data_IF_878041255378
#
_entry.id   IF_878041255378
#
_cell.length_a   1.000
_cell.length_b   1.000
_cell.length_c   1.000
_cell.angle_alpha   90.00
_cell.angle_beta   90.00
_cell.angle_gamma   90.00
#
_symmetry.space_group_name_H-M   'P 1'
#
loop_
_entity.id
_entity.type
_entity.pdbx_description
1 polymer ?
#
# COMPACT_ATOMS: atom_id res chain seq x y z
N UNK A 1 2.53 -52.28 -22.72
CA UNK A 1 3.43 -51.45 -21.39
C UNK A 1 3.61 -50.13 -21.19
N UNK A 2 4.48 -50.00 -22.56
CA UNK A 2 4.30 -48.11 -22.66
C UNK A 2 3.14 -47.28 -22.45
N UNK A 3 2.31 -47.72 -22.96
CA UNK A 3 1.16 -46.98 -22.91
C UNK A 3 0.27 -46.41 -21.48
N UNK A 4 0.80 -47.34 -20.36
CA UNK A 4 0.47 -47.57 -19.08
C UNK A 4 1.17 -46.51 -18.07
N UNK A 5 2.98 -46.83 -18.85
CA UNK A 5 3.44 -45.77 -18.02
C UNK A 5 3.77 -44.48 -18.38
N UNK A 6 2.72 -43.98 -19.56
CA UNK A 6 2.87 -43.03 -20.44
C UNK A 6 1.72 -42.19 -19.24
N UNK A 7 0.51 -42.70 -19.21
CA UNK A 7 -0.19 -42.19 -18.36
C UNK A 7 -0.57 -42.21 -16.99
N UNK A 8 1.11 -43.03 -16.45
CA UNK A 8 1.45 -42.20 -15.15
C UNK A 8 2.31 -41.49 -14.38
N UNK A 9 2.90 -41.43 -16.14
CA UNK A 9 3.92 -40.23 -15.94
C UNK A 9 2.98 -38.46 -16.29
N UNK A 10 1.81 -38.49 -17.28
CA UNK A 10 0.63 -37.94 -17.11
C UNK A 10 0.16 -37.26 -15.65
N UNK A 11 -0.27 -38.07 -15.14
CA UNK A 11 -0.98 -38.37 -13.74
C UNK A 11 0.01 -37.72 -12.21
N UNK A 12 0.96 -38.37 -12.93
CA UNK A 12 2.42 -37.27 -11.47
C UNK A 12 2.32 -36.06 -11.76
N UNK A 13 2.50 -35.44 -13.42
CA UNK A 13 3.22 -34.16 -14.03
C UNK A 13 1.54 -33.41 -13.25
N UNK A 14 0.62 -34.25 -13.57
CA UNK A 14 -0.49 -33.16 -13.04
C UNK A 14 -1.11 -32.92 -11.42
N UNK A 15 -0.20 -33.91 -10.95
CA UNK A 15 0.13 -33.61 -9.13
C UNK A 15 1.20 -32.19 -8.31
N UNK A 16 2.08 -32.27 -9.66
CA UNK A 16 2.82 -30.83 -9.65
C UNK A 16 2.71 -29.56 -9.53
N UNK A 17 1.32 -29.61 -10.44
CA UNK A 17 1.18 -28.53 -11.15
C UNK A 17 -0.38 -27.68 -10.71
N UNK A 18 0.25 -27.79 -9.30
CA UNK A 18 -0.75 -26.51 -8.34
C UNK A 18 -0.15 -26.18 -6.79
N UNK A 19 1.15 -25.63 -7.13
CA UNK A 19 0.76 -24.97 -5.80
C UNK A 19 1.45 -23.16 -6.48
N UNK A 20 0.37 -22.68 -6.70
CA UNK A 20 0.67 -21.34 -7.19
C UNK A 20 -0.89 -20.28 -6.36
N UNK A 21 -1.00 -20.64 -5.06
CA UNK A 21 -1.61 -20.32 -4.15
C UNK A 21 -0.75 -20.08 -2.82
N UNK A 22 0.17 -18.71 -2.96
CA UNK A 22 1.20 -18.30 -2.02
C UNK A 22 0.36 -18.34 -0.96
N UNK A 23 0.02 -19.09 0.39
CA UNK A 23 -0.60 -19.05 2.07
C UNK A 23 -0.34 -17.70 1.96
N UNK A 24 -1.67 -16.66 2.36
CA UNK A 24 -1.76 -15.40 2.84
C UNK A 24 -0.27 -15.00 3.96
N UNK A 25 0.20 -15.93 4.97
CA UNK A 25 1.03 -15.83 5.69
C UNK A 25 2.26 -15.43 5.25
N UNK A 26 3.01 -15.86 4.16
CA UNK A 26 3.75 -15.76 3.15
C UNK A 26 3.96 -14.74 2.19
N UNK A 27 2.63 -14.49 1.92
CA UNK A 27 2.27 -12.51 1.49
C UNK A 27 2.73 -11.87 2.24
N UNK A 28 2.14 -12.00 3.81
CA UNK A 28 2.20 -11.00 4.90
C UNK A 28 3.57 -10.71 4.88
N UNK A 29 4.64 -11.68 5.26
CA UNK A 29 6.26 -12.03 5.51
C UNK A 29 6.64 -11.31 4.80
N UNK A 30 6.01 -11.58 2.96
CA UNK A 30 7.48 -11.17 1.96
C UNK A 30 7.09 -9.63 2.01
N UNK A 31 5.98 -8.96 2.12
CA UNK A 31 5.42 -7.48 2.40
C UNK A 31 6.19 -6.71 3.28
N UNK A 32 6.25 -7.47 4.71
CA UNK A 32 7.29 -7.20 5.99
C UNK A 32 8.30 -6.82 5.18
N UNK A 33 9.28 -8.06 5.02
CA UNK A 33 10.44 -8.05 4.90
C UNK A 33 10.84 -6.81 3.52
N UNK A 34 9.82 -6.25 2.60
CA UNK A 34 10.35 -5.86 1.32
C UNK A 34 10.15 -4.03 2.06
N UNK A 35 9.31 -3.70 2.98
CA UNK A 35 9.02 -2.17 3.89
C UNK A 35 10.15 -2.57 4.42
N UNK A 36 10.49 -3.60 5.10
CA UNK A 36 12.29 -3.19 5.67
C UNK A 36 13.53 -2.70 4.93
N UNK A 37 13.29 -3.78 4.16
CA UNK A 37 14.75 -3.41 2.94
C UNK A 37 14.41 -1.73 2.32
N UNK A 38 13.48 -1.70 2.27
CA UNK A 38 13.40 -0.50 1.53
C UNK A 38 13.59 0.75 2.59
N UNK A 39 12.98 0.59 3.97
CA UNK A 39 13.86 1.73 4.99
C UNK A 39 14.95 1.59 5.04
N UNK A 40 15.51 0.88 5.32
CA UNK A 40 16.91 0.53 5.14
C UNK A 40 17.87 0.77 3.92
N UNK A 41 17.10 0.46 2.86
CA UNK A 41 18.20 1.25 1.51
C UNK A 41 17.59 2.99 1.75
N UNK A 42 17.12 3.24 1.73
CA UNK A 42 16.08 4.80 1.39
C UNK A 42 16.94 5.62 3.02
N UNK A 43 17.84 4.85 3.95
CA UNK A 43 18.19 5.53 5.52
C UNK A 43 17.04 6.05 6.41
N UNK A 44 16.15 5.24 6.37
CA UNK A 44 14.50 6.11 6.71
C UNK A 44 14.54 5.67 8.07
N UNK A 45 14.61 6.72 9.12
CA UNK A 45 14.40 6.59 10.61
C UNK A 45 13.32 6.60 10.73
N UNK A 46 12.66 5.43 11.95
CA UNK A 46 11.39 5.29 12.17
C UNK A 46 11.06 6.24 13.63
N UNK A 47 10.02 6.90 13.67
CA UNK A 47 10.24 7.37 15.00
C UNK A 47 8.63 6.81 15.65
N UNK A 48 8.48 7.02 17.20
CA UNK A 48 7.01 6.22 17.70
C UNK A 48 6.45 7.56 18.51
N UNK A 49 6.82 8.52 18.25
CA UNK A 49 6.39 9.65 18.70
C UNK A 49 5.84 10.60 17.46
N UNK A 50 4.75 11.35 17.45
CA UNK A 50 4.64 12.64 16.73
C UNK A 50 5.36 13.84 16.66
N UNK A 51 6.00 14.49 16.52
CA UNK A 51 6.48 15.81 16.40
C UNK A 51 5.70 16.73 17.16
N UNK A 52 6.00 17.38 17.88
CA UNK A 52 5.14 18.23 19.08
C UNK A 52 5.27 19.34 18.48
N UNK A 53 5.89 20.02 16.81
CA UNK A 53 5.66 21.36 16.66
C UNK A 53 5.45 20.91 15.06
N UNK A 54 4.88 19.49 14.98
CA UNK A 54 4.60 19.06 13.33
C UNK A 54 5.46 18.77 12.31
N UNK A 55 6.80 19.02 12.71
CA UNK A 55 8.11 18.91 11.53
C UNK A 55 8.74 18.27 12.20
N UNK A 56 9.17 16.91 10.79
CA UNK A 56 9.66 15.93 10.44
C UNK A 56 11.12 16.16 9.85
N UNK A 57 12.22 15.36 10.15
CA UNK A 57 13.37 15.68 9.89
C UNK A 57 13.37 15.13 8.25
N UNK A 58 14.09 15.09 7.30
CA UNK A 58 13.95 14.69 5.98
C UNK A 58 14.10 13.32 5.77
N UNK A 59 14.17 12.61 6.49
CA UNK A 59 14.71 10.71 7.23
C UNK A 59 13.57 10.06 8.11
N UNK A 60 12.95 11.32 8.81
CA UNK A 60 12.14 10.50 9.86
C UNK A 60 10.86 10.33 9.67
N UNK A 61 10.54 9.49 9.30
CA UNK A 61 8.57 8.65 9.22
C UNK A 61 7.93 8.50 10.25
N UNK A 62 7.16 8.50 11.19
CA UNK A 62 6.15 7.98 11.96
C UNK A 62 5.75 6.63 12.04
N UNK A 63 6.22 5.58 12.88
CA UNK A 63 5.58 4.27 13.10
C UNK A 63 4.55 3.78 14.41
N UNK A 64 3.33 3.51 13.86
CA UNK A 64 2.93 3.55 15.17
C UNK A 64 2.66 1.91 15.82
N UNK A 65 3.37 1.41 15.24
CA UNK A 65 3.61 -0.20 15.54
C UNK A 65 3.35 -1.37 14.42
N UNK A 66 3.31 -2.76 14.54
CA UNK A 66 3.05 -3.60 13.64
C UNK A 66 2.35 -3.15 12.84
N UNK A 67 1.98 -3.56 11.50
CA UNK A 67 1.07 -3.62 10.76
C UNK A 67 0.02 -1.82 10.79
N UNK A 68 0.43 -0.78 11.38
CA UNK A 68 0.51 0.25 10.83
C UNK A 68 1.11 0.87 9.41
N UNK A 69 0.32 2.17 9.43
CA UNK A 69 1.24 2.73 8.10
C UNK A 69 1.94 3.78 8.82
N UNK A 70 3.69 3.64 7.85
CA UNK A 70 4.28 4.76 8.27
C UNK A 70 3.86 5.68 7.32
N UNK A 71 4.37 6.60 7.84
CA UNK A 71 3.95 8.28 7.22
C UNK A 71 5.20 9.02 7.60
N UNK A 72 5.70 10.39 6.84
CA UNK A 72 6.21 11.75 7.12
C UNK A 72 4.92 12.93 6.62
N UNK A 73 4.67 13.29 7.51
CA UNK A 73 3.94 15.08 7.31
C UNK A 73 5.27 15.77 6.49
N UNK A 74 4.86 16.27 5.19
CA UNK A 74 6.07 16.87 4.51
C UNK A 74 5.54 18.30 4.60
N UNK A 75 4.07 19.16 4.85
CA UNK A 75 4.33 20.24 5.36
C UNK A 75 2.69 20.59 6.08
N UNK A 76 2.34 20.85 7.47
CA UNK A 76 1.25 21.16 7.55
C UNK A 76 0.55 22.09 6.73
N UNK A 77 -0.66 21.84 6.62
CA UNK A 77 -1.86 22.39 6.39
C UNK A 77 -1.76 24.02 6.99
N UNK A 78 -2.95 24.72 6.69
CA UNK A 78 -3.10 26.48 7.39
C UNK A 78 -4.86 26.10 7.88
N UNK A 79 -5.96 25.24 7.18
CA UNK A 79 -7.44 24.77 7.14
C UNK A 79 -7.89 24.28 8.44
N UNK A 80 -8.60 24.47 8.76
CA UNK A 80 -9.55 23.51 9.69
C UNK A 80 -9.20 21.97 9.71
N UNK A 81 -9.56 21.37 11.01
CA UNK A 81 -9.88 20.02 11.12
C UNK A 81 -10.93 19.94 10.15
N UNK A 82 -10.82 18.57 9.66
CA UNK A 82 -11.61 17.65 8.66
C UNK A 82 -12.48 17.13 9.32
N UNK A 83 -13.69 17.35 9.16
CA UNK A 83 -15.14 17.22 9.81
C UNK A 83 -15.38 15.64 9.36
N UNK A 84 -16.60 14.80 9.69
CA UNK A 84 -17.61 13.75 8.96
C UNK A 84 -18.68 13.99 8.25
N UNK A 85 -18.13 13.89 6.62
CA UNK A 85 -19.31 14.78 5.93
C UNK A 85 -18.28 16.07 5.25
N UNK A 86 -16.89 16.27 5.19
CA UNK A 86 -16.42 17.09 4.72
C UNK A 86 -16.65 16.51 2.76
N UNK A 87 -16.27 17.07 2.04
CA UNK A 87 -15.59 16.86 0.96
C UNK A 87 -14.46 16.88 0.95
N UNK A 88 -13.68 15.89 0.61
CA UNK A 88 -11.80 15.68 0.19
C UNK A 88 -11.55 16.29 -0.95
N UNK A 89 -11.01 16.75 -1.95
CA UNK A 89 -10.04 16.62 -2.91
C UNK A 89 -8.97 15.94 -3.08
N UNK A 90 -8.44 14.84 -3.31
CA UNK A 90 -6.92 14.55 -2.72
C UNK A 90 -6.05 14.25 -4.25
N UNK A 91 -4.83 14.05 -4.18
CA UNK A 91 -4.15 14.34 -5.62
C UNK A 91 -3.26 13.31 -4.81
N UNK A 92 -2.65 12.55 -5.43
CA UNK A 92 -1.40 11.09 -5.25
C UNK A 92 -0.66 10.50 -6.01
N UNK A 93 0.59 10.56 -6.00
CA UNK A 93 1.78 9.65 -6.65
C UNK A 93 2.06 7.96 -5.92
N UNK A 94 1.72 7.15 -6.48
CA UNK A 94 1.87 5.80 -5.92
C UNK A 94 3.50 5.18 -6.76
N UNK A 95 3.91 4.65 -5.87
CA UNK A 95 5.15 3.46 -6.51
C UNK A 95 5.24 2.40 -5.69
N UNK A 96 5.31 1.15 -6.61
CA UNK A 96 5.81 -0.17 -6.09
C UNK A 96 6.93 -0.08 -5.58
N UNK A 97 6.82 -0.88 -4.07
CA UNK A 97 8.80 -0.81 -3.37
C UNK A 97 9.05 -1.76 -3.97
N UNK A 98 8.52 -2.67 -4.31
CA UNK A 98 8.80 -4.39 -4.92
C UNK A 98 10.02 -4.48 -5.98
N UNK A 99 10.30 -3.56 -6.35
CA UNK A 99 11.41 -3.28 -7.38
C UNK A 99 11.01 -3.00 -8.97
N UNK A 100 9.71 -3.30 -8.88
CA UNK A 100 9.05 -3.90 -10.04
C UNK A 100 8.81 -2.10 -11.19
N UNK A 101 8.86 -1.11 -10.34
CA UNK A 101 9.06 -0.09 -11.04
C UNK A 101 7.58 0.75 -11.04
N UNK A 102 6.45 0.20 -11.15
CA UNK A 102 5.13 0.29 -11.02
C UNK A 102 4.98 1.51 -10.43
N UNK A 103 4.03 2.67 -11.69
CA UNK A 103 3.61 4.11 -10.63
C UNK A 103 2.12 4.13 -11.35
N UNK A 104 1.43 4.77 -10.03
CA UNK A 104 0.32 5.44 -10.84
C UNK A 104 0.19 7.00 -10.42
N UNK A 105 -0.04 7.77 -11.01
CA UNK A 105 -0.33 8.92 -10.99
C UNK A 105 -1.70 9.45 -10.94
N UNK A 106 -2.07 10.22 -10.19
CA UNK A 106 -3.13 11.50 -9.51
C UNK A 106 -2.78 12.93 -9.71
N UNK A 107 -1.94 13.31 -10.12
CA UNK A 107 -1.09 15.09 -9.10
C UNK A 107 -1.96 15.86 -10.22
N UNK A 108 -2.16 15.81 -11.63
CA UNK A 108 -2.15 16.48 -12.76
C UNK A 108 -3.46 16.10 -13.29
N UNK A 109 -4.03 17.55 -13.90
CA UNK A 109 -4.99 17.47 -14.67
C UNK A 109 -4.86 16.51 -16.08
N UNK A 110 -3.61 16.21 -16.23
CA UNK A 110 -3.38 15.60 -17.92
C UNK A 110 -3.63 13.75 -17.20
N UNK A 111 -2.97 13.70 -16.08
CA UNK A 111 -3.58 12.37 -15.68
C UNK A 111 -5.34 11.85 -15.28
N UNK A 112 -5.78 12.96 -14.68
CA UNK A 112 -7.30 12.73 -14.44
C UNK A 112 -8.44 14.22 -14.67
N UNK A 113 -9.26 14.32 -15.52
CA UNK A 113 -9.54 15.63 -15.78
C UNK A 113 -10.19 16.12 -14.79
N UNK A 114 -10.50 15.34 -13.26
CA UNK A 114 -10.83 15.72 -12.13
C UNK A 114 -10.08 15.29 -11.10
N UNK A 115 -9.50 16.33 -9.95
CA UNK A 115 -9.32 15.14 -8.80
C UNK A 115 -10.26 14.18 -8.45
N UNK A 116 -9.99 13.06 -7.33
CA UNK A 116 -10.88 12.49 -7.09
C UNK A 116 -11.40 12.99 -5.50
N UNK A 117 -12.53 13.21 -5.58
CA UNK A 117 -13.06 13.80 -4.33
C UNK A 117 -13.50 12.21 -3.51
N UNK A 118 -13.78 12.60 -2.66
CA UNK A 118 -13.99 11.32 -1.36
C UNK A 118 -14.35 12.38 0.24
N UNK A 119 -15.77 11.78 0.65
CA UNK A 119 -16.43 12.44 1.62
C UNK A 119 -15.70 11.79 3.08
N UNK A 120 -15.31 12.47 3.71
CA UNK A 120 -14.34 11.78 5.02
C UNK A 120 -15.59 11.22 5.76
N UNK A 121 -15.54 9.94 6.55
CA UNK A 121 -15.80 9.22 7.59
C UNK A 121 -15.22 8.41 8.02
N UNK A 122 -15.04 8.85 9.42
CA UNK A 122 -14.45 7.57 10.09
C UNK A 122 -14.42 6.49 10.35
N UNK A 123 -15.27 5.72 9.89
CA UNK A 123 -15.99 4.34 9.66
C UNK A 123 -15.30 4.18 8.32
N UNK A 124 -14.10 3.23 8.25
CA UNK A 124 -13.29 2.65 6.75
C UNK A 124 -14.50 2.05 6.01
N UNK A 125 -15.67 0.99 6.87
CA UNK A 125 -16.20 0.25 6.15
C UNK A 125 -17.62 1.18 5.71
N UNK A 126 -17.79 2.64 5.83
CA UNK A 126 -18.87 2.99 5.88
C UNK A 126 -18.83 3.22 3.55
N UNK A 127 -20.67 3.11 3.46
CA UNK A 127 -20.80 3.00 2.12
C UNK A 127 -20.25 4.25 1.39
N UNK A 128 -20.37 5.61 2.26
CA UNK A 128 -20.35 6.73 1.78
C UNK A 128 -18.84 7.24 1.61
N UNK A 129 -17.80 6.07 1.89
CA UNK A 129 -16.34 5.87 1.22
C UNK A 129 -16.05 5.24 -0.34
N UNK A 130 -17.15 5.03 -0.04
CA UNK A 130 -17.39 4.27 -2.22
C UNK A 130 -17.69 5.06 -2.83
N UNK A 131 -18.64 6.16 -2.55
CA UNK A 131 -19.37 6.94 -3.98
C UNK A 131 -18.22 7.93 -4.47
N UNK A 132 -17.68 7.65 -5.46
CA UNK A 132 -17.03 8.26 -6.34
C UNK A 132 -18.29 9.03 -7.30
N UNK A 133 -18.39 10.34 -6.84
CA UNK A 133 -19.25 11.48 -7.17
C UNK A 133 -18.44 11.61 -9.41
#
# INVERSE_FOLDING_TARGET
MIKKIVLALIAIFVLISCESSQNYSVQLENQRKQIREYIERNGISLIETYPADSVFKSNEYLWMGQDSIIFRLAKKGVGDAIKPGDHITVRWVQYSIDGNGDSVSYWTTGDVDYPLELVFDPDPNSATNQRRS
#
